data_IF_332874849995
#
_entry.id   IF_332874849995
#
_cell.length_a   1.000
_cell.length_b   1.000
_cell.length_c   1.000
_cell.angle_alpha   90.00
_cell.angle_beta   90.00
_cell.angle_gamma   90.00
#
_symmetry.space_group_name_H-M   'P 1'
#
loop_
_entity.id
_entity.type
_entity.pdbx_description
1 polymer ?
#
# COMPACT_ATOMS: atom_id res chain seq x y z
N UNK A 1 64.81 -10.57 16.54
CA UNK A 1 63.69 -10.66 16.80
C UNK A 1 63.57 -9.17 17.43
N UNK A 2 62.73 -8.14 16.60
CA UNK A 2 62.07 -6.95 17.15
C UNK A 2 61.85 -6.33 15.98
N UNK A 3 61.90 -6.85 14.46
CA UNK A 3 61.30 -5.45 13.67
C UNK A 3 59.75 -6.19 12.96
N UNK A 4 59.16 -7.57 13.18
CA UNK A 4 57.93 -8.12 12.72
C UNK A 4 56.84 -7.86 13.64
N UNK A 5 57.06 -7.57 15.23
CA UNK A 5 55.56 -6.26 15.35
C UNK A 5 55.77 -4.93 15.70
N UNK A 6 56.49 -4.67 14.89
CA UNK A 6 56.03 -2.95 14.45
C UNK A 6 55.36 -2.87 13.11
N UNK A 7 55.74 -4.04 11.95
CA UNK A 7 54.70 -3.97 10.86
C UNK A 7 53.66 -4.32 11.28
N UNK A 8 53.06 -5.21 12.28
CA UNK A 8 51.76 -6.04 12.61
C UNK A 8 51.45 -4.40 13.34
N UNK A 9 51.62 -4.16 14.09
CA UNK A 9 51.18 -3.00 14.59
C UNK A 9 50.79 -1.49 13.84
N UNK A 10 51.47 -1.25 13.00
CA UNK A 10 51.50 -0.32 11.84
C UNK A 10 49.71 -0.82 11.32
N UNK A 11 49.66 -2.44 10.66
CA UNK A 11 48.70 -3.02 10.12
C UNK A 11 47.21 -2.59 10.48
N UNK A 12 47.21 -2.99 12.32
CA UNK A 12 46.17 -2.66 13.44
C UNK A 12 46.22 -1.53 13.29
N UNK A 13 46.51 -0.45 13.41
CA UNK A 13 46.46 0.92 13.16
C UNK A 13 45.84 1.43 11.96
N UNK A 14 45.71 0.64 10.58
CA UNK A 14 45.00 1.11 9.50
C UNK A 14 43.70 0.35 9.29
N UNK A 15 43.21 -0.12 10.84
CA UNK A 15 41.59 -0.56 10.74
C UNK A 15 40.74 0.16 10.92
N UNK A 16 40.46 1.33 10.59
CA UNK A 16 39.29 1.82 10.83
C UNK A 16 39.68 3.39 9.87
N UNK A 17 39.47 2.68 8.73
CA UNK A 17 38.68 4.05 7.61
C UNK A 17 38.10 2.91 6.67
N UNK A 18 37.11 2.69 7.21
CA UNK A 18 35.95 2.60 6.04
C UNK A 18 35.25 3.82 5.57
N UNK A 19 36.29 4.00 4.18
CA UNK A 19 35.62 4.80 3.71
C UNK A 19 34.37 4.76 2.59
N UNK A 20 33.70 3.37 3.54
CA UNK A 20 32.56 3.19 2.49
C UNK A 20 31.30 3.50 3.47
N UNK A 21 31.03 4.12 4.59
CA UNK A 21 30.86 4.41 5.42
C UNK A 21 30.12 5.79 5.31
N UNK A 22 30.56 6.62 4.39
CA UNK A 22 30.27 8.18 3.99
C UNK A 22 29.19 7.94 2.88
N UNK A 23 29.20 7.08 2.05
CA UNK A 23 28.43 6.92 1.13
C UNK A 23 27.49 6.19 1.26
N UNK A 24 26.83 5.78 2.47
CA UNK A 24 25.50 4.86 3.01
C UNK A 24 24.96 5.81 4.27
N UNK A 25 24.84 6.95 4.66
CA UNK A 25 24.70 7.41 5.06
C UNK A 25 22.95 7.49 5.34
N UNK A 26 22.45 7.06 5.63
CA UNK A 26 20.57 7.20 6.00
C UNK A 26 20.43 8.56 6.23
N UNK A 27 19.56 9.30 5.82
CA UNK A 27 18.85 10.41 6.50
C UNK A 27 17.99 10.49 7.77
N UNK A 28 19.01 10.74 8.99
CA UNK A 28 17.61 11.40 10.04
C UNK A 28 17.40 12.19 10.11
N UNK A 29 16.06 12.33 10.49
CA UNK A 29 15.42 13.34 11.00
C UNK A 29 16.38 14.74 11.37
N UNK A 30 16.57 16.26 10.81
CA UNK A 30 16.95 17.07 11.20
C UNK A 30 16.78 17.24 12.42
N UNK A 31 15.24 17.91 12.67
CA UNK A 31 14.84 18.22 13.86
C UNK A 31 14.36 19.62 13.04
N UNK A 32 14.09 19.96 11.60
CA UNK A 32 13.35 21.30 11.33
C UNK A 32 12.09 20.84 10.76
N UNK A 33 11.52 21.55 11.00
CA UNK A 33 10.14 21.58 10.57
C UNK A 33 9.85 21.53 9.31
N UNK A 34 8.91 20.93 8.38
CA UNK A 34 8.89 21.04 6.76
C UNK A 34 7.67 21.11 6.31
N UNK A 35 6.99 20.31 7.31
CA UNK A 35 5.31 19.98 7.27
C UNK A 35 4.54 21.49 7.38
N UNK A 36 3.68 22.44 6.45
CA UNK A 36 3.05 22.94 6.21
C UNK A 36 1.73 22.41 7.32
N UNK A 37 1.05 22.99 8.42
CA UNK A 37 -0.45 23.28 8.56
C UNK A 37 -0.82 24.03 7.88
N UNK A 38 -1.73 23.47 6.98
CA UNK A 38 -2.62 24.04 5.52
C UNK A 38 -4.26 24.54 6.50
N UNK A 39 -4.16 25.60 6.84
CA UNK A 39 -5.63 26.28 7.04
C UNK A 39 -5.98 27.59 5.64
N UNK A 40 -7.46 27.97 6.15
CA UNK A 40 -7.81 29.18 5.70
C UNK A 40 -7.05 29.86 5.03
N UNK A 41 -6.22 30.98 6.20
CA UNK A 41 -5.12 32.07 6.06
C UNK A 41 -4.18 31.90 4.90
N UNK A 42 -3.50 30.53 4.90
CA UNK A 42 -2.18 30.26 4.51
C UNK A 42 -2.09 29.23 3.13
N UNK A 43 -3.23 28.04 2.83
CA UNK A 43 -3.20 27.30 2.02
C UNK A 43 -2.90 27.79 0.40
N UNK A 44 -3.41 28.88 0.14
CA UNK A 44 -3.50 29.59 -1.14
C UNK A 44 -2.55 29.79 -1.31
N UNK A 45 -1.42 30.17 -0.51
CA UNK A 45 -0.11 30.95 -0.74
C UNK A 45 1.04 29.61 -0.47
N UNK A 46 0.60 28.55 0.01
CA UNK A 46 1.51 27.53 -0.27
C UNK A 46 1.67 26.98 -1.30
N UNK A 47 0.43 26.28 -1.43
CA UNK A 47 0.04 25.78 -2.41
C UNK A 47 0.49 26.46 -3.80
N UNK A 48 1.26 27.25 -4.14
CA UNK A 48 1.98 28.13 -4.79
C UNK A 48 3.45 28.01 -5.00
N UNK A 49 3.68 27.75 -3.74
CA UNK A 49 5.23 28.04 -3.63
C UNK A 49 5.85 26.42 -4.37
N UNK A 50 4.99 25.45 -4.60
CA UNK A 50 5.94 24.07 -4.66
C UNK A 50 5.13 23.92 -5.76
N UNK A 51 5.48 23.24 -6.93
CA UNK A 51 4.94 22.58 -8.07
C UNK A 51 4.42 21.08 -7.82
N UNK A 52 5.03 20.58 -7.15
CA UNK A 52 4.64 19.71 -5.90
C UNK A 52 4.20 19.72 -4.78
N UNK A 53 2.65 19.10 -4.11
CA UNK A 53 2.04 19.47 -3.04
C UNK A 53 1.79 18.39 -2.54
N UNK A 54 2.04 17.67 -1.39
CA UNK A 54 1.68 16.48 -0.82
C UNK A 54 0.60 16.84 0.66
N UNK A 55 -0.72 16.29 0.32
CA UNK A 55 -1.08 16.73 1.62
C UNK A 55 -2.00 15.63 2.16
N UNK A 56 -1.66 15.65 3.67
CA UNK A 56 -2.27 14.69 4.41
C UNK A 56 -3.52 14.63 5.34
N UNK A 57 -4.57 14.58 4.50
CA UNK A 57 -5.94 14.64 5.28
C UNK A 57 -6.16 13.95 6.24
N UNK A 58 -6.02 14.47 7.52
CA UNK A 58 -6.04 14.13 8.92
C UNK A 58 -7.40 13.86 9.43
N UNK A 59 -7.59 12.32 10.39
CA UNK A 59 -8.53 12.61 11.31
C UNK A 59 -8.70 13.59 12.30
N UNK A 60 -8.72 14.33 13.08
CA UNK A 60 -9.19 15.21 14.39
C UNK A 60 -8.70 14.12 14.87
N UNK A 61 -7.34 14.91 16.10
CA UNK A 61 -7.05 14.49 17.06
C UNK A 61 -7.28 15.21 18.17
N UNK A 62 -7.93 14.54 18.89
CA UNK A 62 -8.49 14.75 20.20
C UNK A 62 -7.51 14.51 21.31
N UNK A 63 -8.27 15.08 22.34
CA UNK A 63 -7.24 14.87 23.89
C UNK A 63 -6.69 13.37 24.14
N UNK A 64 -6.60 12.87 23.36
CA UNK A 64 -6.07 11.56 22.97
C UNK A 64 -4.91 11.45 23.25
N UNK A 65 -4.11 10.70 24.15
CA UNK A 65 -2.63 10.83 24.61
C UNK A 65 -2.12 9.40 23.39
N UNK A 66 -3.13 8.01 23.09
CA UNK A 66 -2.46 7.38 21.75
C UNK A 66 -2.60 7.86 20.23
N UNK A 67 -4.09 8.38 20.05
CA UNK A 67 -4.25 9.30 18.88
C UNK A 67 -3.03 10.13 18.71
N UNK A 68 -2.61 10.84 19.79
CA UNK A 68 -1.95 11.97 19.27
C UNK A 68 -0.07 11.27 19.37
N UNK A 69 0.32 10.51 19.69
CA UNK A 69 1.29 9.58 19.59
C UNK A 69 1.34 9.04 17.95
N UNK A 70 0.12 8.74 18.22
CA UNK A 70 0.21 8.12 16.38
C UNK A 70 0.28 9.35 15.44
N UNK A 71 -0.48 10.34 15.26
CA UNK A 71 -0.36 11.53 14.45
C UNK A 71 1.18 12.07 14.49
N UNK A 72 1.49 11.69 15.87
CA UNK A 72 3.33 12.29 15.64
C UNK A 72 4.31 11.06 14.86
N UNK A 73 3.95 10.19 14.83
CA UNK A 73 4.61 9.16 13.74
C UNK A 73 4.43 9.30 12.83
N UNK A 74 3.06 9.60 12.04
CA UNK A 74 2.72 10.06 10.96
C UNK A 74 3.78 11.46 10.47
N UNK A 75 2.87 12.19 11.08
CA UNK A 75 4.04 13.74 11.01
C UNK A 75 5.69 13.64 10.42
N UNK A 76 6.01 12.90 11.71
CA UNK A 76 7.72 12.30 11.49
C UNK A 76 8.05 11.48 9.90
N UNK A 77 6.85 10.65 9.57
CA UNK A 77 7.61 10.28 8.52
C UNK A 77 7.31 11.10 7.09
N UNK A 78 5.89 12.06 7.15
CA UNK A 78 6.14 13.18 6.36
C UNK A 78 7.26 14.45 6.06
N UNK A 79 7.41 14.68 7.70
CA UNK A 79 8.80 15.20 7.98
C UNK A 79 10.33 14.84 7.02
N UNK A 80 10.51 13.57 7.52
CA UNK A 80 11.79 12.71 7.04
C UNK A 80 11.22 13.04 5.51
N UNK A 81 10.25 12.29 4.74
CA UNK A 81 10.02 12.23 3.34
C UNK A 81 10.18 13.74 2.80
N UNK A 82 9.64 14.93 3.45
CA UNK A 82 9.93 16.29 3.12
C UNK A 82 11.37 16.81 3.24
N UNK A 83 12.15 16.56 4.09
CA UNK A 83 13.50 16.21 4.17
C UNK A 83 14.36 15.98 3.05
N UNK A 84 14.23 14.76 2.61
CA UNK A 84 14.93 13.78 1.80
C UNK A 84 14.70 14.55 -0.03
N UNK A 85 13.48 15.18 0.00
CA UNK A 85 12.80 15.98 -0.92
C UNK A 85 13.26 17.36 -1.09
N UNK A 86 13.73 17.89 -0.06
CA UNK A 86 14.06 19.08 -0.06
C UNK A 86 15.21 20.01 -1.18
N UNK A 87 16.41 18.68 -1.17
CA UNK A 87 17.49 18.82 -1.50
C UNK A 87 17.21 18.53 -3.11
N UNK A 88 15.89 17.94 -3.53
CA UNK A 88 16.25 18.03 -5.34
C UNK A 88 16.27 19.19 -5.78
N UNK A 89 16.54 19.16 -7.15
CA UNK A 89 17.15 20.26 -8.10
C UNK A 89 16.67 20.39 -9.13
N UNK A 90 15.28 19.19 -9.45
CA UNK A 90 14.84 19.12 -10.55
C UNK A 90 13.16 19.78 -10.22
N UNK A 91 12.17 20.03 -9.32
CA UNK A 91 11.13 19.84 -8.90
C UNK A 91 10.95 20.67 -7.22
N UNK A 92 9.68 21.70 -6.87
CA UNK A 92 9.98 21.99 -5.80
C UNK A 92 8.71 21.36 -5.08
N UNK A 93 8.81 20.31 -4.15
CA UNK A 93 8.26 19.30 -3.77
C UNK A 93 7.87 20.13 -1.67
N UNK A 94 6.62 20.02 -1.71
CA UNK A 94 6.14 21.04 -0.91
C UNK A 94 5.17 19.78 0.11
N UNK A 95 5.41 19.67 1.19
CA UNK A 95 4.29 18.65 2.01
C UNK A 95 3.37 19.68 3.22
N UNK A 96 2.24 18.99 3.18
CA UNK A 96 1.13 20.04 4.21
C UNK A 96 0.45 18.86 5.03
N UNK A 97 -0.46 19.43 6.24
CA UNK A 97 -1.60 18.88 7.04
C UNK A 97 -2.73 19.77 6.76
N UNK A 98 -4.06 18.85 6.81
CA UNK A 98 -5.39 19.18 6.82
C UNK A 98 -6.03 18.68 7.74
N UNK A 99 -6.85 19.28 8.57
CA UNK A 99 -7.31 18.50 9.90
C UNK A 99 -8.99 18.19 9.37
N UNK A 100 -9.59 17.11 9.61
CA UNK A 100 -10.88 17.54 9.13
C UNK A 100 -12.44 18.11 9.66
N UNK A 101 -12.12 18.33 10.88
CA UNK A 101 -12.62 19.21 11.67
C UNK A 101 -11.90 20.86 11.82
N UNK A 102 -10.82 20.91 11.53
CA UNK A 102 -10.28 22.30 11.82
C UNK A 102 -10.36 23.00 10.76
N UNK A 103 -10.04 22.56 9.90
CA UNK A 103 -9.68 23.12 8.27
C UNK A 103 -10.12 22.58 7.32
N UNK A 104 -12.09 22.11 8.02
CA UNK A 104 -12.59 21.51 6.93
C UNK A 104 -13.29 22.40 5.48
N UNK A 105 -12.79 23.59 5.80
CA UNK A 105 -13.27 24.64 4.62
C UNK A 105 -12.00 24.98 3.32
N UNK A 106 -11.01 23.98 3.91
CA UNK A 106 -9.62 24.15 3.28
C UNK A 106 -9.67 22.67 2.23
N UNK A 107 -9.93 21.44 3.40
CA UNK A 107 -10.70 20.23 2.76
C UNK A 107 -11.97 20.01 1.14
N UNK A 108 -13.09 20.88 1.64
CA UNK A 108 -13.68 20.96 0.46
C UNK A 108 -13.16 21.98 -0.66
N UNK A 109 -11.62 22.68 -0.41
CA UNK A 109 -11.76 23.58 -1.46
C UNK A 109 -10.82 22.89 -1.73
N UNK A 110 -10.42 22.08 -1.46
CA UNK A 110 -8.71 21.23 -2.35
C UNK A 110 -9.50 19.85 -2.96
N UNK A 111 -10.96 19.44 -2.62
CA UNK A 111 -11.71 18.27 -3.00
C UNK A 111 -10.83 17.17 -2.34
N UNK A 112 -10.61 17.13 -0.85
CA UNK A 112 -9.90 16.15 -0.24
C UNK A 112 -11.13 15.43 0.57
N UNK A 113 -11.78 14.29 0.07
CA UNK A 113 -13.21 13.43 0.23
C UNK A 113 -12.44 12.73 1.52
N UNK A 114 -11.29 11.85 1.42
CA UNK A 114 -11.01 10.69 2.39
C UNK A 114 -10.05 11.36 3.16
N UNK A 115 -10.74 11.13 4.90
CA UNK A 115 -10.00 11.20 5.65
C UNK A 115 -9.41 10.01 6.20
N UNK A 116 -7.81 10.64 6.71
CA UNK A 116 -6.79 9.29 6.66
C UNK A 116 -6.08 8.91 5.33
N UNK A 117 -6.41 9.71 4.24
CA UNK A 117 -5.48 9.65 2.82
C UNK A 117 -4.39 11.01 2.61
N UNK A 118 -3.70 10.66 1.43
CA UNK A 118 -2.28 11.71 0.83
C UNK A 118 -3.38 11.94 -0.37
N UNK A 119 -3.46 13.21 -0.61
CA UNK A 119 -3.86 13.69 -2.24
C UNK A 119 -1.94 14.66 -2.01
N UNK A 120 -1.48 14.12 -3.38
CA UNK A 120 -0.88 15.13 -3.99
C UNK A 120 -1.22 15.98 -5.64
N UNK A 121 -0.45 17.13 -5.32
CA UNK A 121 -1.46 18.00 -6.29
C UNK A 121 -0.12 17.74 -7.41
N UNK A 122 -0.16 17.91 -8.41
CA UNK A 122 0.97 18.00 -9.35
C UNK A 122 0.56 18.38 -10.78
N UNK A 123 0.64 19.75 -11.45
CA UNK A 123 0.48 20.43 -12.27
C UNK A 123 -0.83 20.63 -12.25
N UNK A 124 -1.86 20.10 -13.12
CA UNK A 124 -3.53 20.47 -13.08
C UNK A 124 -4.34 18.53 -12.56
N UNK A 125 -3.26 18.07 -12.03
CA UNK A 125 -3.91 16.65 -11.27
C UNK A 125 -3.82 16.22 -10.13
N UNK A 126 -4.75 15.80 -9.53
CA UNK A 126 -4.58 15.27 -7.78
C UNK A 126 -4.49 13.73 -8.09
N UNK A 127 -3.58 13.12 -7.28
CA UNK A 127 -3.14 11.70 -7.08
C UNK A 127 -3.58 11.23 -6.17
N UNK A 128 -5.05 10.67 -5.71
CA UNK A 128 -4.84 10.09 -4.34
C UNK A 128 -4.25 8.68 -3.93
N UNK A 129 -3.33 9.03 -3.04
CA UNK A 129 -2.16 7.70 -2.68
C UNK A 129 -3.03 7.33 -1.34
N UNK A 130 -3.01 5.80 -1.92
CA UNK A 130 -3.70 4.35 -1.13
C UNK A 130 -2.71 4.17 -0.73
N UNK A 131 -1.43 4.03 -0.26
CA UNK A 131 -0.53 3.27 0.10
C UNK A 131 0.08 3.15 0.89
N UNK A 132 1.13 2.65 1.80
CA UNK A 132 1.55 2.23 3.32
C UNK A 132 1.83 3.92 3.29
N UNK A 133 1.62 4.37 5.04
CA UNK A 133 2.18 5.86 5.12
C UNK A 133 3.89 5.41 5.57
N UNK A 134 4.69 5.51 4.57
CA UNK A 134 6.19 5.25 5.03
C UNK A 134 6.78 6.06 4.51
N UNK A 135 8.05 6.61 5.00
CA UNK A 135 8.44 7.93 4.65
C UNK A 135 9.09 7.38 3.22
N UNK A 136 9.86 6.31 3.13
CA UNK A 136 10.88 5.70 1.72
C UNK A 136 9.86 4.79 0.91
N UNK A 137 8.38 4.78 1.21
CA UNK A 137 7.41 4.23 0.12
C UNK A 137 7.30 5.46 -0.18
N UNK A 138 6.61 6.65 0.46
CA UNK A 138 5.99 7.68 -0.52
C UNK A 138 7.47 8.86 -0.89
N UNK A 139 8.43 8.50 -0.84
CA UNK A 139 9.41 9.19 -1.34
C UNK A 139 9.83 8.57 -2.48
N UNK A 140 9.94 6.98 -3.02
CA UNK A 140 9.81 6.58 -4.13
C UNK A 140 9.14 6.12 -4.59
N UNK A 141 7.48 6.78 -4.36
CA UNK A 141 6.06 7.25 -5.27
C UNK A 141 6.26 8.55 -5.62
N UNK A 142 7.01 9.54 -4.58
CA UNK A 142 6.79 10.93 -5.01
C UNK A 142 8.19 11.18 -6.13
N UNK A 143 9.49 9.89 -6.74
CA UNK A 143 9.97 9.82 -7.52
C UNK A 143 9.37 9.54 -9.33
N UNK A 144 8.60 8.63 -8.21
CA UNK A 144 7.55 8.17 -9.90
C UNK A 144 6.54 9.21 -10.48
N UNK A 145 5.69 9.99 -9.63
CA UNK A 145 5.08 11.01 -9.68
C UNK A 145 5.86 11.89 -10.79
N UNK A 146 7.19 12.80 -10.05
CA UNK A 146 7.59 13.89 -11.05
C UNK A 146 8.36 13.36 -12.44
N UNK A 147 8.52 12.17 -12.57
CA UNK A 147 8.89 11.53 -13.93
C UNK A 147 8.10 12.00 -15.18
N UNK A 148 8.72 11.78 -16.10
CA UNK A 148 7.26 12.21 -17.67
C UNK A 148 6.45 10.55 -17.52
N UNK A 149 5.12 11.35 -17.85
CA UNK A 149 4.21 10.17 -17.85
C UNK A 149 3.98 9.15 -18.96
N UNK A 150 5.14 9.38 -19.71
CA UNK A 150 4.93 8.52 -20.86
C UNK A 150 6.55 8.35 -21.37
N UNK A 151 7.18 6.76 -21.14
CA UNK A 151 8.47 6.23 -21.42
C UNK A 151 8.71 6.35 -23.15
N UNK A 152 10.08 6.63 -23.42
CA UNK A 152 10.22 6.63 -24.73
C UNK A 152 11.42 5.45 -25.17
N UNK A 153 10.85 4.58 -25.72
CA UNK A 153 11.53 3.18 -26.05
C UNK A 153 12.41 3.76 -27.25
N UNK A 154 13.44 4.16 -27.34
CA UNK A 154 14.13 3.99 -28.58
C UNK A 154 15.41 3.09 -29.31
N UNK A 155 15.40 2.54 -27.83
CA UNK A 155 16.39 0.92 -28.70
C UNK A 155 16.27 -0.26 -27.71
N UNK A 156 16.60 -1.22 -28.19
CA UNK A 156 16.53 -2.62 -28.07
C UNK A 156 17.04 -2.97 -26.48
N UNK A 157 17.71 -2.21 -25.98
CA UNK A 157 17.77 -2.29 -24.23
C UNK A 157 16.88 -1.93 -23.30
N UNK A 158 16.21 -0.72 -24.08
CA UNK A 158 14.90 -0.10 -23.22
C UNK A 158 13.95 -1.31 -23.22
N UNK A 159 13.89 -1.96 -25.03
CA UNK A 159 12.84 -2.87 -25.47
C UNK A 159 12.75 -3.82 -24.41
N UNK A 160 13.77 -4.27 -23.98
CA UNK A 160 14.13 -5.55 -23.10
C UNK A 160 13.80 -5.30 -21.89
N UNK A 161 14.35 -4.21 -21.24
CA UNK A 161 13.06 -3.20 -19.89
C UNK A 161 12.03 -3.77 -19.84
N UNK A 162 11.14 -2.90 -20.89
CA UNK A 162 10.20 -3.21 -21.05
C UNK A 162 9.29 -4.34 -20.75
N UNK A 163 9.88 -5.56 -21.62
CA UNK A 163 9.75 -6.51 -21.35
C UNK A 163 9.89 -7.36 -19.81
N UNK A 164 10.70 -6.72 -19.33
CA UNK A 164 10.82 -7.40 -17.96
C UNK A 164 10.20 -7.02 -16.84
N UNK A 165 9.06 -5.76 -17.52
CA UNK A 165 7.95 -5.32 -16.27
C UNK A 165 7.11 -6.16 -16.92
N UNK A 166 6.56 -7.45 -15.75
CA UNK A 166 5.79 -8.53 -15.94
C UNK A 166 4.41 -8.19 -14.66
N UNK A 167 4.55 -7.03 -13.93
CA UNK A 167 3.76 -7.04 -12.52
C UNK A 167 2.78 -6.34 -12.19
N UNK A 168 2.92 -5.17 -13.74
CA UNK A 168 2.92 -3.86 -13.42
C UNK A 168 1.61 -3.82 -14.83
N UNK A 169 0.36 -3.03 -14.94
CA UNK A 169 -0.31 -2.69 -15.84
C UNK A 169 0.65 -1.82 -16.49
N UNK A 170 0.88 -2.50 -18.20
CA UNK A 170 1.71 -1.08 -19.22
C UNK A 170 0.93 -1.16 -20.25
N UNK A 171 1.40 -0.02 -21.16
CA UNK A 171 0.61 0.19 -22.08
C UNK A 171 1.93 0.59 -23.43
N UNK A 172 2.10 0.28 -24.26
CA UNK A 172 3.10 0.76 -25.37
C UNK A 172 1.61 1.61 -26.64
N UNK A 173 2.49 2.48 -27.19
CA UNK A 173 2.26 2.95 -28.50
C UNK A 173 2.89 3.31 -29.54
N UNK A 174 2.54 3.20 -31.00
CA UNK A 174 3.61 3.47 -31.63
C UNK A 174 3.38 4.57 -32.89
N UNK A 175 3.91 5.60 -32.57
CA UNK A 175 3.23 6.93 -32.93
C UNK A 175 4.94 7.26 -34.14
N UNK A 176 4.00 8.56 -34.66
CA UNK A 176 4.93 8.76 -35.93
C UNK A 176 6.20 9.94 -35.12
N UNK A 177 5.52 10.78 -34.11
CA UNK A 177 6.78 11.56 -33.39
C UNK A 177 5.98 12.46 -32.23
N UNK A 178 6.64 12.99 -31.06
CA UNK A 178 5.98 13.29 -29.76
C UNK A 178 4.95 14.43 -30.61
N UNK A 179 4.76 15.26 -31.61
CA UNK A 179 4.72 15.76 -32.37
C UNK A 179 2.81 15.36 -33.03
N UNK A 180 3.07 14.37 -32.91
CA UNK A 180 1.73 13.41 -33.39
C UNK A 180 0.53 13.80 -32.99
N UNK A 181 -0.83 14.13 -33.02
CA UNK A 181 -1.79 14.18 -32.24
C UNK A 181 -2.12 13.48 -31.81
N UNK A 182 -1.96 12.55 -32.29
CA UNK A 182 -2.24 10.87 -31.24
C UNK A 182 -1.40 9.98 -30.50
N UNK A 183 -0.22 11.21 -30.35
CA UNK A 183 0.51 10.76 -29.39
C UNK A 183 0.07 12.00 -28.23
N UNK A 184 -0.15 13.23 -28.34
CA UNK A 184 -0.51 14.13 -27.15
C UNK A 184 -1.71 13.28 -26.60
N UNK A 185 -2.74 13.21 -27.22
CA UNK A 185 -3.80 12.44 -27.17
C UNK A 185 -3.39 10.86 -25.84
N UNK A 186 -2.43 10.54 -26.35
CA UNK A 186 -2.24 9.25 -25.74
C UNK A 186 -1.20 9.68 -24.16
N UNK A 187 -0.70 10.54 -24.46
CA UNK A 187 0.49 11.41 -23.69
C UNK A 187 -0.83 11.68 -22.44
N UNK A 188 -1.27 12.90 -22.75
CA UNK A 188 -2.89 13.64 -21.94
C UNK A 188 -3.43 12.40 -21.36
N UNK A 189 -3.84 11.24 -21.83
CA UNK A 189 -4.48 9.80 -21.04
C UNK A 189 -3.48 9.19 -19.71
N UNK A 190 -2.08 9.52 -20.21
CA UNK A 190 -0.84 8.59 -19.57
C UNK A 190 -1.29 9.72 -18.06
N UNK A 191 -1.36 11.20 -18.21
CA UNK A 191 -1.35 11.74 -16.71
C UNK A 191 -2.29 11.68 -16.12
N UNK A 192 -3.64 10.94 -16.50
CA UNK A 192 -4.57 10.62 -15.64
C UNK A 192 -4.70 9.45 -14.76
N UNK A 193 -3.45 8.15 -15.47
CA UNK A 193 -2.62 7.29 -15.14
C UNK A 193 -1.99 7.42 -13.97
N UNK A 194 -0.69 8.10 -13.95
CA UNK A 194 0.52 8.33 -13.70
C UNK A 194 0.43 8.27 -11.97
N UNK A 195 0.82 7.67 -11.18
CA UNK A 195 2.52 7.05 -11.67
C UNK A 195 1.83 5.36 -11.67
N UNK A 196 0.79 5.18 -11.48
CA UNK A 196 0.33 3.58 -11.19
C UNK A 196 0.27 2.64 -12.24
N UNK A 197 -0.08 3.27 -13.57
CA UNK A 197 0.17 2.63 -14.63
C UNK A 197 0.96 2.88 -15.70
N UNK A 198 1.98 2.28 -15.92
CA UNK A 198 3.26 2.51 -16.83
C UNK A 198 2.84 2.71 -18.44
N UNK A 199 3.17 4.30 -18.89
CA UNK A 199 2.79 4.06 -20.23
C UNK A 199 4.11 4.20 -20.99
N UNK A 200 4.06 3.32 -22.10
CA UNK A 200 5.51 3.78 -23.22
C UNK A 200 5.20 3.91 -24.90
N UNK A 201 6.07 4.58 -25.16
CA UNK A 201 5.87 5.24 -26.44
C UNK A 201 6.99 4.83 -27.58
N UNK A 202 7.11 4.51 -28.62
CA UNK A 202 8.31 4.79 -29.38
C UNK A 202 7.56 5.60 -30.52
N UNK A 203 8.84 5.90 -31.06
CA UNK A 203 8.68 6.52 -32.64
C UNK A 203 9.47 5.81 -33.92
N UNK A 204 10.66 4.61 -33.12
CA UNK A 204 11.20 3.83 -34.09
C UNK A 204 10.59 3.14 -34.54
N UNK A 205 10.16 3.00 -36.41
CA UNK A 205 9.56 1.75 -36.70
C UNK A 205 10.40 0.65 -36.86
N UNK A 206 11.38 0.39 -36.04
CA UNK A 206 12.25 -0.67 -36.23
C UNK A 206 12.13 -1.46 -34.62
N UNK A 207 11.59 -0.59 -33.50
CA UNK A 207 11.51 -0.94 -32.24
C UNK A 207 10.20 -1.29 -32.29
N UNK A 208 8.38 -0.63 -33.24
CA UNK A 208 7.87 -0.95 -33.58
C UNK A 208 7.60 -1.87 -34.12
N UNK A 209 8.55 -2.39 -35.12
CA UNK A 209 8.55 -3.87 -35.93
C UNK A 209 8.80 -5.19 -34.80
N UNK A 210 9.65 -4.99 -34.02
CA UNK A 210 9.57 -5.96 -32.64
C UNK A 210 8.71 -6.33 -32.07
N UNK A 211 7.61 -5.13 -31.22
CA UNK A 211 6.68 -5.00 -30.70
C UNK A 211 5.56 -5.91 -31.82
N UNK A 212 5.83 -5.66 -33.27
CA UNK A 212 4.66 -6.27 -34.44
C UNK A 212 3.45 -4.50 -34.33
N UNK A 213 3.60 -4.17 -34.14
CA UNK A 213 3.04 -2.74 -34.07
C UNK A 213 2.72 -2.27 -35.79
N UNK A 214 1.24 -1.48 -35.74
CA UNK A 214 0.97 -0.68 -36.84
C UNK A 214 1.05 0.83 -35.86
N UNK A 215 1.34 1.77 -37.18
CA UNK A 215 1.42 3.37 -36.41
C UNK A 215 -0.07 3.68 -35.93
N UNK A 216 -0.03 3.95 -35.25
CA UNK A 216 -1.22 4.57 -34.15
C UNK A 216 -1.80 3.34 -33.38
N UNK A 217 -1.68 2.34 -33.55
CA UNK A 217 -1.57 1.26 -32.53
C UNK A 217 -1.27 1.81 -31.36
N UNK A 218 -1.94 1.09 -30.16
CA UNK A 218 -1.63 1.22 -28.57
C UNK A 218 -1.72 -0.63 -28.01
N UNK A 219 -0.95 -0.92 -27.45
CA UNK A 219 -1.14 -2.27 -27.27
C UNK A 219 -0.95 -2.44 -25.56
N UNK A 220 -2.08 -2.90 -24.98
CA UNK A 220 -2.30 -3.12 -23.77
C UNK A 220 -1.81 -4.35 -22.93
N UNK A 221 -0.98 -4.29 -21.80
CA UNK A 221 -0.48 -5.46 -21.28
C UNK A 221 -1.04 -5.39 -19.61
N UNK A 222 -1.89 -6.60 -19.40
CA UNK A 222 -2.26 -6.47 -18.48
C UNK A 222 -1.09 -7.40 -17.45
N UNK A 223 -0.75 -7.12 -16.50
CA UNK A 223 0.26 -7.70 -15.67
C UNK A 223 0.14 -9.44 -15.50
N UNK A 224 1.37 -10.08 -15.83
CA UNK A 224 1.62 -11.01 -15.57
C UNK A 224 1.18 -12.62 -16.83
N UNK A 225 0.63 -11.03 -18.35
CA UNK A 225 0.09 -11.94 -19.34
C UNK A 225 1.41 -11.64 -20.47
N UNK A 226 1.95 -13.04 -21.64
CA UNK A 226 2.63 -12.85 -22.23
C UNK A 226 2.45 -11.90 -23.34
N UNK A 227 1.22 -11.89 -24.35
CA UNK A 227 0.63 -11.17 -25.07
C UNK A 227 0.07 -10.25 -24.77
N UNK A 228 -0.09 -8.79 -25.41
CA UNK A 228 -1.10 -7.85 -24.91
C UNK A 228 -2.18 -7.87 -26.31
N UNK A 229 -3.06 -7.41 -25.45
CA UNK A 229 -4.80 -6.99 -26.55
C UNK A 229 -3.95 -5.19 -26.94
N UNK A 230 -4.55 -5.32 -27.99
CA UNK A 230 -4.32 -4.05 -28.89
C UNK A 230 -5.72 -3.47 -28.94
N UNK A 231 -5.66 -2.48 -28.31
CA UNK A 231 -7.13 -1.83 -27.99
C UNK A 231 -7.80 -1.31 -29.26
N UNK A 232 -8.72 -1.68 -29.59
CA UNK A 232 -9.92 -1.66 -30.38
C UNK A 232 -10.26 -0.14 -31.26
N UNK A 233 -10.65 0.61 -32.57
CA UNK A 233 -11.20 1.96 -32.82
C UNK A 233 -10.06 2.31 -32.82
N UNK A 234 -8.92 2.70 -33.30
CA UNK A 234 -8.13 3.70 -33.80
C UNK A 234 -8.69 4.99 -35.01
N UNK A 235 -8.10 5.94 -34.83
CA UNK A 235 -7.18 6.41 -34.15
C UNK A 235 -8.03 6.80 -32.78
N UNK A 236 -7.44 6.74 -31.30
CA UNK A 236 -8.29 7.14 -30.10
C UNK A 236 -7.94 8.52 -29.79
N UNK A 237 -8.92 8.95 -28.98
CA UNK A 237 -8.84 9.76 -28.16
C UNK A 237 -8.60 9.85 -26.93
N UNK A 238 -7.94 11.29 -25.96
CA UNK A 238 -7.81 10.58 -24.28
C UNK A 238 -8.90 9.58 -23.97
N UNK A 239 -10.27 10.42 -23.88
CA UNK A 239 -10.95 9.43 -23.50
C UNK A 239 -11.34 7.91 -23.90
N UNK A 240 -11.36 7.72 -25.60
CA UNK A 240 -11.58 6.17 -25.40
C UNK A 240 -9.92 5.43 -24.79
N UNK A 241 -9.41 6.03 -24.51
CA UNK A 241 -7.96 5.43 -23.66
C UNK A 241 -8.24 4.92 -22.06
N UNK A 242 -8.25 5.98 -21.81
CA UNK A 242 -9.08 6.13 -20.17
C UNK A 242 -10.36 5.18 -20.18
N UNK A 243 -11.42 5.14 -20.86
CA UNK A 243 -12.51 4.53 -20.62
C UNK A 243 -12.31 2.85 -20.88
N UNK A 244 -11.43 2.56 -21.96
CA UNK A 244 -10.67 1.12 -22.13
C UNK A 244 -9.99 0.78 -21.02
N UNK A 245 -8.96 1.90 -20.34
CA UNK A 245 -7.80 1.38 -19.47
C UNK A 245 -8.85 1.26 -17.99
N UNK A 246 -9.54 1.74 -17.24
CA UNK A 246 -10.89 1.94 -16.99
C UNK A 246 -11.81 0.24 -16.78
N UNK A 247 -12.09 0.55 -18.02
CA UNK A 247 -12.96 -1.66 -18.46
C UNK A 247 -11.67 -2.36 -17.89
N UNK A 248 -10.89 -2.14 -17.94
CA UNK A 248 -9.91 -3.29 -17.61
C UNK A 248 -8.50 -2.94 -16.39
N UNK A 249 -8.91 -2.06 -15.08
CA UNK A 249 -8.04 -1.25 -14.39
C UNK A 249 -7.71 -2.64 -13.19
N UNK A 250 -9.17 -3.90 -13.14
CA UNK A 250 -8.58 -5.17 -12.43
C UNK A 250 -7.91 -6.59 -13.65
N UNK A 251 -6.99 -6.56 -12.84
CA UNK A 251 -6.08 -7.64 -13.69
C UNK A 251 -6.61 -9.07 -12.97
N UNK A 252 -6.41 -10.04 -13.54
CA UNK A 252 -6.80 -11.44 -13.23
C UNK A 252 -5.77 -12.14 -11.58
N UNK A 253 -4.41 -11.71 -11.90
CA UNK A 253 -3.29 -11.96 -11.14
C UNK A 253 -3.00 -10.47 -11.23
N UNK A 254 -2.77 -9.80 -9.67
CA UNK A 254 -2.04 -8.68 -9.46
C UNK A 254 -1.22 -8.41 -8.12
N UNK A 255 -0.42 -7.84 -8.11
CA UNK A 255 0.91 -7.71 -7.02
C UNK A 255 0.16 -7.06 -5.75
N UNK A 256 0.19 -7.21 -4.81
CA UNK A 256 0.18 -6.19 -3.79
C UNK A 256 1.13 -5.65 -3.66
N UNK A 257 1.17 -4.12 -3.71
CA UNK A 257 2.56 -3.24 -3.41
C UNK A 257 2.42 -2.27 -2.52
N UNK A 258 3.35 -1.60 -1.85
CA UNK A 258 2.94 -1.08 -0.29
C UNK A 258 2.56 0.55 -1.27
N UNK A 259 3.03 0.89 -2.30
CA UNK A 259 2.59 2.47 -2.87
C UNK A 259 0.39 2.17 -3.03
N UNK A 260 0.16 1.30 -3.27
CA UNK A 260 -1.11 0.77 -3.57
C UNK A 260 -1.84 -0.06 -2.50
N UNK A 261 -1.37 -0.38 -1.77
CA UNK A 261 -2.21 -1.68 -1.22
C UNK A 261 -3.43 -1.47 -0.42
N UNK A 262 -3.73 -0.34 -0.01
CA UNK A 262 -4.93 -0.16 0.89
C UNK A 262 -6.32 0.04 -0.43
N UNK A 263 -5.92 0.52 -1.75
CA UNK A 263 -6.69 0.55 -3.08
C UNK A 263 -6.87 -0.82 -3.78
N UNK A 264 -5.56 -1.36 -3.63
CA UNK A 264 -5.85 -3.22 -4.24
C UNK A 264 -6.38 -4.17 -3.08
N UNK A 265 -6.64 -3.90 -1.56
CA UNK A 265 -6.97 -4.68 -1.10
C UNK A 265 -8.75 -4.19 -0.45
N UNK A 266 -9.17 -3.10 -1.22
CA UNK A 266 -10.54 -3.01 -0.91
C UNK A 266 -11.80 -3.49 -1.71
N UNK A 267 -11.57 -4.46 -2.82
CA UNK A 267 -11.95 -5.70 -3.53
C UNK A 267 -12.10 -7.19 -2.54
N UNK A 268 -13.32 -7.39 -2.50
CA UNK A 268 -12.91 -9.47 -2.49
C UNK A 268 -12.23 -10.05 -3.08
N UNK A 269 -10.99 -10.78 -2.90
CA UNK A 269 -9.62 -11.30 -3.31
C UNK A 269 -9.46 -12.59 -2.52
N UNK A 270 -8.81 -13.27 -3.37
CA UNK A 270 -8.27 -14.48 -3.16
C UNK A 270 -6.85 -13.84 -3.14
N UNK A 271 -6.17 -14.04 -1.69
CA UNK A 271 -5.10 -13.94 -0.94
C UNK A 271 -3.87 -14.91 -0.86
N UNK A 272 -2.93 -14.23 -1.76
CA UNK A 272 -1.78 -15.31 -1.80
C UNK A 272 -0.22 -15.18 -1.12
N UNK A 273 0.08 -15.49 -0.58
CA UNK A 273 1.60 -16.00 0.09
C UNK A 273 2.37 -16.63 -0.52
N UNK A 274 2.66 -16.47 -2.40
CA UNK A 274 3.54 -17.90 -2.52
C UNK A 274 4.60 -16.88 -2.43
N UNK A 275 6.04 -18.28 -1.08
CA UNK A 275 7.00 -18.36 -0.90
C UNK A 275 7.72 -19.21 -2.29
N UNK A 276 7.93 -18.88 -2.94
CA UNK A 276 8.47 -19.85 -3.97
C UNK A 276 8.29 -19.40 -5.83
N UNK A 277 9.23 -19.36 -6.63
CA UNK A 277 9.39 -18.80 -8.14
C UNK A 277 8.37 -20.10 -8.59
N UNK A 278 8.35 -21.63 -7.99
CA UNK A 278 7.64 -22.75 -8.62
C UNK A 278 5.70 -22.31 -8.56
N UNK A 279 5.48 -21.87 -7.29
CA UNK A 279 4.32 -21.71 -7.22
C UNK A 279 3.55 -20.37 -8.05
N UNK A 280 4.65 -19.06 -8.00
CA UNK A 280 4.09 -18.17 -8.63
C UNK A 280 4.08 -18.63 -10.58
N UNK A 281 5.10 -19.22 -10.80
CA UNK A 281 4.74 -19.59 -12.39
C UNK A 281 3.41 -20.76 -12.59
N UNK A 282 2.79 -21.93 -11.24
CA UNK A 282 1.59 -22.45 -11.79
C UNK A 282 0.51 -21.35 -11.59
N UNK A 283 0.71 -20.38 -10.51
CA UNK A 283 -0.54 -19.32 -10.34
C UNK A 283 -0.54 -18.57 -11.77
N UNK A 284 0.48 -17.94 -12.87
CA UNK A 284 0.67 -16.79 -13.47
C UNK A 284 -0.35 -18.25 -15.05
N UNK A 285 0.10 -19.16 -14.87
CA UNK A 285 -0.28 -20.24 -15.89
C UNK A 285 -1.86 -20.46 -15.11
N UNK A 286 -2.51 -20.53 -14.30
CA UNK A 286 -4.18 -20.38 -14.19
C UNK A 286 -4.49 -18.90 -14.49
N UNK A 287 -4.04 -17.72 -14.23
CA UNK A 287 -4.39 -16.51 -14.76
C UNK A 287 -4.48 -16.69 -16.02
N UNK A 288 -3.32 -17.07 -16.61
CA UNK A 288 -3.52 -16.81 -18.45
C UNK A 288 -4.89 -18.04 -18.72
N UNK A 289 -4.96 -18.95 -17.98
CA UNK A 289 -6.09 -20.01 -18.30
C UNK A 289 -7.60 -19.59 -18.28
N UNK A 290 -7.57 -18.05 -16.94
CA UNK A 290 -8.63 -17.91 -16.75
C UNK A 290 -8.88 -16.44 -16.99
N UNK A 291 -7.92 -15.73 -17.46
CA UNK A 291 -7.88 -14.03 -17.93
C UNK A 291 -9.57 -13.35 -18.41
N UNK A 292 -9.97 -14.15 -18.74
CA UNK A 292 -11.56 -14.07 -19.59
C UNK A 292 -12.59 -14.11 -18.42
N UNK A 293 -12.13 -14.32 -17.33
CA UNK A 293 -13.51 -14.19 -16.43
C UNK A 293 -13.27 -13.27 -15.74
N UNK A 294 -14.28 -12.46 -15.30
CA UNK A 294 -14.38 -11.23 -14.90
C UNK A 294 -14.61 -11.52 -13.43
N UNK A 295 -15.17 -12.37 -12.77
CA UNK A 295 -15.27 -12.70 -11.52
C UNK A 295 -14.39 -13.01 -10.59
N UNK A 296 -12.88 -13.66 -11.59
CA UNK A 296 -11.51 -13.87 -10.69
C UNK A 296 -10.47 -13.04 -10.62
N UNK A 297 -9.85 -12.17 -9.18
CA UNK A 297 -8.97 -11.21 -9.47
C UNK A 297 -8.27 -12.19 -8.39
N UNK A 298 -6.87 -12.05 -8.79
CA UNK A 298 -6.01 -12.62 -7.45
C UNK A 298 -4.66 -11.87 -6.95
N UNK A 299 -4.95 -11.55 -5.51
CA UNK A 299 -4.00 -10.78 -4.97
C UNK A 299 -2.73 -11.56 -4.69
N UNK A 300 -1.33 -11.42 -5.83
CA UNK A 300 0.06 -11.87 -4.92
C UNK A 300 0.62 -10.96 -4.20
N UNK A 301 0.81 -11.49 -2.90
CA UNK A 301 1.22 -10.80 -1.71
C UNK A 301 2.82 -11.28 -1.50
N UNK A 302 3.88 -10.40 -2.08
CA UNK A 302 5.18 -11.10 -1.65
C UNK A 302 5.46 -10.71 0.21
N UNK A 303 5.70 -11.50 0.88
CA UNK A 303 5.68 -11.17 2.71
C UNK A 303 7.35 -10.74 2.77
N UNK A 304 8.08 -10.19 1.74
CA UNK A 304 9.44 -9.74 1.65
C UNK A 304 9.17 -8.44 1.53
N UNK A 305 7.89 -7.97 0.89
CA UNK A 305 7.56 -6.59 0.33
C UNK A 305 6.65 -5.92 1.84
N UNK A 306 6.08 -6.90 2.87
CA UNK A 306 5.65 -6.58 3.90
C UNK A 306 6.29 -7.18 4.86
N UNK A 307 7.36 -6.61 5.53
CA UNK A 307 7.63 -7.39 7.06
C UNK A 307 7.20 -7.40 7.76
N UNK A 308 6.74 -6.07 8.50
CA UNK A 308 5.58 -5.63 9.67
C UNK A 308 4.44 -6.18 9.76
N UNK A 309 3.51 -6.55 8.60
CA UNK A 309 2.47 -7.60 8.49
C UNK A 309 2.50 -8.66 8.65
N UNK A 310 3.58 -9.75 8.50
CA UNK A 310 4.31 -11.38 8.25
C UNK A 310 3.83 -11.76 9.55
N UNK A 311 3.89 -11.33 10.65
CA UNK A 311 3.65 -12.00 12.21
C UNK A 311 2.32 -11.96 12.54
N UNK A 312 1.65 -10.65 11.80
CA UNK A 312 -0.20 -10.24 11.56
C UNK A 312 -0.34 -11.40 10.91
N UNK A 313 -0.49 -11.46 9.79
CA UNK A 313 -0.74 -12.86 8.97
C UNK A 313 -0.76 -13.86 9.09
N UNK A 314 0.16 -14.80 9.29
CA UNK A 314 0.48 -15.83 10.35
C UNK A 314 -0.37 -15.82 11.76
N UNK A 315 -0.43 -14.89 12.54
CA UNK A 315 -1.21 -14.93 13.87
C UNK A 315 -2.74 -15.27 13.27
N UNK A 316 -3.16 -14.58 11.80
CA UNK A 316 -4.78 -13.82 12.18
C UNK A 316 -5.65 -15.42 11.49
N UNK A 317 -4.40 -15.77 10.37
CA UNK A 317 -5.01 -17.09 9.16
C UNK A 317 -4.36 -18.02 9.27
N UNK A 318 -3.77 -18.22 10.44
CA UNK A 318 -2.98 -19.58 11.32
C UNK A 318 -2.58 -20.35 10.45
N UNK A 319 -1.75 -19.21 9.28
CA UNK A 319 -0.63 -20.05 8.27
C UNK A 319 0.88 -19.75 8.71
N UNK A 320 1.63 -20.40 8.05
CA UNK A 320 3.24 -20.42 7.90
C UNK A 320 3.86 -19.82 6.97
N UNK A 321 3.90 -18.77 6.66
CA UNK A 321 4.46 -17.91 5.84
C UNK A 321 6.00 -18.05 5.42
N UNK A 322 6.54 -19.01 5.72
CA UNK A 322 7.77 -19.42 5.53
C UNK A 322 7.57 -20.99 4.32
N UNK A 323 6.17 -20.92 4.24
CA UNK A 323 6.09 -21.97 2.72
C UNK A 323 4.67 -21.13 1.45
N UNK A 324 5.01 -21.19 0.69
CA UNK A 324 3.75 -20.80 -0.29
C UNK A 324 1.96 -21.04 -0.06
N UNK A 325 1.33 -20.29 0.25
CA UNK A 325 0.06 -20.07 0.46
C UNK A 325 -0.87 -19.98 0.08
N UNK A 326 -1.65 -20.13 -0.41
CA UNK A 326 -3.83 -19.76 -1.54
C UNK A 326 -4.48 -19.85 -0.48
N UNK A 327 -5.18 -18.67 -0.21
CA UNK A 327 -6.48 -18.77 0.42
C UNK A 327 -7.05 -17.77 -0.06
N UNK A 328 -8.45 -17.38 0.44
CA UNK A 328 -9.70 -16.28 0.47
C UNK A 328 -10.05 -16.11 1.86
N UNK A 329 -9.72 -14.38 2.04
CA UNK A 329 -9.89 -13.72 3.23
C UNK A 329 -11.14 -12.63 2.55
N UNK A 330 -12.09 -12.69 3.82
CA UNK A 330 -13.57 -11.85 4.42
C UNK A 330 -12.63 -10.55 4.52
N UNK A 331 -12.92 -9.91 3.87
CA UNK A 331 -12.69 -8.42 4.10
C UNK A 331 -13.10 -7.65 5.42
N UNK A 332 -14.40 -7.87 5.65
CA UNK A 332 -15.12 -7.33 6.47
C UNK A 332 -14.63 -7.51 8.03
N UNK A 333 -14.64 -8.80 7.88
CA UNK A 333 -14.14 -9.45 9.12
C UNK A 333 -12.27 -10.53 9.32
N UNK A 334 -11.90 -10.46 8.51
CA UNK A 334 -10.65 -11.25 8.11
C UNK A 334 -10.87 -12.83 8.28
N UNK A 335 -11.78 -13.37 8.53
CA UNK A 335 -12.10 -14.39 8.23
C UNK A 335 -11.91 -15.32 6.84
N UNK A 336 -10.88 -16.53 7.22
CA UNK A 336 -9.97 -16.68 5.88
C UNK A 336 -9.84 -18.33 5.82
N UNK A 337 -10.31 -18.75 4.90
CA UNK A 337 -10.36 -20.14 4.50
C UNK A 337 -8.91 -20.91 3.46
N UNK A 338 -8.36 -21.77 3.71
CA UNK A 338 -6.37 -21.95 3.13
C UNK A 338 -6.70 -23.15 2.06
N UNK A 339 -5.90 -23.75 1.25
CA UNK A 339 -5.70 -24.31 0.31
C UNK A 339 -4.90 -25.28 1.32
N UNK A 340 -5.25 -26.66 1.93
CA UNK A 340 -4.08 -28.15 1.85
C UNK A 340 -3.28 -27.70 1.20
N UNK A 341 -1.94 -27.59 1.33
CA UNK A 341 -0.72 -28.00 0.92
C UNK A 341 -0.20 -28.70 1.93
N UNK A 342 0.29 -30.04 1.24
CA UNK A 342 1.62 -30.87 1.96
C UNK A 342 3.10 -29.68 1.82
N UNK A 343 3.48 -29.87 2.91
CA UNK A 343 5.00 -28.84 2.73
C UNK A 343 5.85 -29.06 1.16
N UNK A 344 6.69 -28.07 0.69
CA UNK A 344 7.40 -27.71 -0.02
C UNK A 344 7.96 -29.20 -1.22
N UNK A 345 7.57 -30.50 -0.74
CA UNK A 345 7.81 -31.12 -1.23
C UNK A 345 6.54 -31.52 -2.53
N UNK A 346 5.46 -31.27 -2.25
CA UNK A 346 4.44 -31.52 -2.97
C UNK A 346 3.17 -30.49 -3.55
N UNK A 347 4.26 -29.42 -4.37
CA UNK A 347 3.28 -28.21 -4.54
C UNK A 347 1.77 -28.62 -5.75
N UNK A 348 0.68 -27.80 -5.98
CA UNK A 348 -0.37 -28.39 -6.41
C UNK A 348 -0.35 -28.09 -7.95
N UNK A 349 -0.92 -29.11 -9.22
CA UNK A 349 -0.46 -28.75 -10.73
C UNK A 349 -1.42 -27.40 -10.33
N UNK A 350 -1.74 -26.81 -12.10
CA UNK A 350 -2.33 -25.96 -12.67
C UNK A 350 -3.85 -26.15 -12.47
N UNK A 351 -3.69 -27.48 -12.91
CA UNK A 351 -5.27 -28.23 -13.18
C UNK A 351 -5.95 -28.34 -11.34
N UNK A 352 -5.54 -28.45 -10.37
CA UNK A 352 -5.88 -28.67 -9.22
C UNK A 352 -6.01 -27.45 -8.69
N UNK A 353 -5.00 -26.43 -8.78
CA UNK A 353 -5.08 -25.13 -7.74
C UNK A 353 -6.75 -24.25 -9.07
N UNK A 354 -6.88 -24.72 -10.06
CA UNK A 354 -8.08 -24.38 -11.18
C UNK A 354 -9.07 -24.75 -10.35
N UNK A 355 -9.11 -26.33 -9.97
CA UNK A 355 -10.02 -26.98 -9.35
C UNK A 355 -10.54 -26.30 -7.79
N UNK A 356 -9.58 -26.18 -7.57
CA UNK A 356 -9.93 -24.87 -5.81
C UNK A 356 -10.51 -23.81 -5.56
N UNK A 357 -10.40 -22.82 -6.99
CA UNK A 357 -10.51 -21.43 -7.58
C UNK A 357 -12.40 -21.38 -8.05
N UNK A 358 -12.32 -22.49 -8.60
CA UNK A 358 -13.80 -23.23 -8.85
C UNK A 358 -14.53 -23.53 -8.29
N UNK A 359 -14.21 -23.74 -7.19
CA UNK A 359 -14.97 -24.51 -5.99
C UNK A 359 -15.26 -23.38 -5.29
N UNK A 360 -14.50 -22.36 -5.13
CA UNK A 360 -14.52 -20.93 -3.85
C UNK A 360 -15.10 -20.37 -4.75
N UNK A 361 -15.27 -19.76 -6.35
CA UNK A 361 -16.22 -19.36 -6.92
C UNK A 361 -17.57 -19.88 -6.85
N UNK A 362 -17.48 -20.83 -6.92
CA UNK A 362 -19.07 -21.72 -6.50
C UNK A 362 -19.70 -21.46 -5.55
N UNK A 363 -18.93 -21.03 -4.43
CA UNK A 363 -19.23 -20.83 -3.25
C UNK A 363 -19.90 -22.35 -2.24
N UNK A 364 -18.82 -23.24 -3.02
CA UNK A 364 -18.29 -24.48 -1.83
C UNK A 364 -17.36 -24.36 -1.12
N UNK A 365 -16.70 -23.48 -1.50
CA UNK A 365 -15.44 -22.92 -0.30
C UNK A 365 -15.87 -21.54 0.06
N UNK A 366 -16.28 -21.43 1.21
CA UNK A 366 -16.56 -20.49 1.93
C UNK A 366 -16.14 -20.17 2.93
N UNK A 367 -15.25 -19.04 3.48
CA UNK A 367 -15.03 -18.63 4.88
C UNK A 367 -16.08 -18.78 6.01
N UNK A 368 -17.35 -18.10 5.71
CA UNK A 368 -18.03 -18.27 6.55
C UNK A 368 -18.93 -19.41 6.86
N UNK A 369 -18.89 -20.93 5.98
CA UNK A 369 -19.45 -22.14 6.44
C UNK A 369 -18.70 -22.81 7.38
N UNK A 370 -17.41 -22.62 8.55
CA UNK A 370 -17.04 -23.29 9.24
C UNK A 370 -18.00 -23.01 10.71
N UNK A 371 -19.00 -22.30 10.84
CA UNK A 371 -19.44 -22.28 12.11
C UNK A 371 -20.61 -22.98 12.39
N UNK A 372 -21.28 -24.22 11.72
CA UNK A 372 -22.23 -24.28 11.87
C UNK A 372 -22.27 -26.37 12.59
N UNK A 373 -21.35 -26.97 12.55
CA UNK A 373 -20.75 -28.48 12.65
C UNK A 373 -20.51 -28.90 13.64
N UNK A 374 -20.18 -28.27 14.93
CA UNK A 374 -20.34 -29.37 16.32
C UNK A 374 -21.31 -28.65 17.50
N UNK A 375 -22.44 -29.13 17.06
CA UNK A 375 -23.53 -29.69 18.10
C UNK A 375 -24.06 -31.32 17.93
N UNK A 376 -23.12 -32.14 18.10
CA UNK A 376 -23.42 -33.23 18.47
C UNK A 376 -23.10 -33.50 20.22
N UNK A 377 -23.57 -33.12 20.94
CA UNK A 377 -24.02 -33.30 22.32
C UNK A 377 -24.65 -34.94 22.41
N UNK A 378 -23.68 -36.14 22.56
CA UNK A 378 -23.65 -37.28 23.30
C UNK A 378 -24.46 -37.17 24.16
N UNK A 379 -26.39 -37.36 24.39
CA UNK A 379 -26.71 -37.56 24.96
C UNK A 379 -26.70 -38.96 25.26
N UNK A 380 -25.39 -39.20 26.50
CA UNK A 380 -24.84 -40.62 27.29
C UNK A 380 -25.98 -40.48 28.90
N UNK A 381 -27.05 -40.68 28.46
CA UNK A 381 -27.77 -41.31 30.05
C UNK A 381 -27.50 -42.49 30.78
N UNK A 382 -26.51 -41.77 31.75
CA UNK A 382 -26.68 -43.15 32.85
C UNK A 382 -27.06 -41.88 34.34
N UNK A 383 -28.27 -42.66 34.11
CA UNK A 383 -28.91 -42.35 35.53
C UNK A 383 -27.83 -43.19 36.32
N UNK A 384 -27.76 -42.76 37.78
CA UNK A 384 -27.55 -43.05 38.83
C UNK A 384 -28.16 -41.84 40.14
N UNK A 385 -29.01 -42.52 40.09
CA UNK A 385 -29.90 -41.62 41.65
C UNK A 385 -29.65 -42.19 43.06
N UNK A 386 -29.92 -41.13 44.26
CA UNK A 386 -30.38 -41.76 45.02
C UNK A 386 -29.33 -41.43 46.45
N UNK A 387 -29.12 -40.19 47.36
CA UNK A 387 -29.43 -40.40 48.50
C UNK A 387 -29.03 -39.72 49.13
N UNK A 388 -29.40 -38.78 49.51
CA UNK A 388 -30.13 -37.79 50.98
C UNK A 388 -29.02 -37.15 52.07
N UNK A 389 -29.17 -35.97 52.33
CA UNK A 389 -29.85 -35.55 53.79
C UNK A 389 -28.78 -34.57 54.82
N UNK A 390 -28.99 -33.99 55.23
CA UNK A 390 -29.35 -33.20 56.64
C UNK A 390 -27.75 -32.42 56.85
N UNK A 391 -28.21 -30.85 57.11
CA UNK A 391 -29.22 -30.52 57.79
C UNK A 391 -28.17 -28.63 58.16
N UNK A 392 -28.39 -27.92 58.27
CA UNK A 392 -28.42 -26.40 59.22
C UNK A 392 -27.38 -25.91 58.90
N UNK A 393 -27.48 -24.69 59.51
CA UNK A 393 -28.39 -23.27 59.92
C UNK A 393 -27.41 -21.88 59.75
N UNK A 394 -28.31 -20.87 59.80
CA UNK A 394 -28.17 -19.46 60.62
C UNK A 394 -27.21 -18.63 59.93
N UNK A 395 -28.20 -17.38 59.43
CA UNK A 395 -27.94 -16.36 60.13
C UNK A 395 -26.63 -15.65 60.72
N UNK A 396 -26.52 -14.32 59.71
CA UNK A 396 -26.59 -13.33 60.39
C UNK A 396 -26.24 -11.82 60.19
N UNK A 397 -27.00 -11.31 59.22
CA UNK A 397 -26.58 -9.59 59.39
C UNK A 397 -26.15 -8.68 59.72
N UNK A 398 -26.22 -7.56 59.20
CA UNK A 398 -26.08 -6.01 60.05
C UNK A 398 -24.11 -5.53 59.54
N UNK A 399 -24.35 -4.65 58.87
CA UNK A 399 -24.07 -3.06 59.26
C UNK A 399 -22.75 -2.57 59.85
N UNK A 400 -22.18 -1.17 59.42
CA UNK A 400 -22.64 -0.02 59.07
C UNK A 400 -21.15 0.44 58.51
N UNK A 401 -21.60 1.56 57.43
CA UNK A 401 -21.37 2.55 58.06
C UNK A 401 -19.85 3.63 58.44
N UNK A 402 -19.43 4.23 57.59
CA UNK A 402 -18.44 5.28 58.87
C UNK A 402 -17.79 6.29 57.20
N UNK A 403 -18.93 7.49 57.16
CA UNK A 403 -18.64 8.55 57.07
C UNK A 403 -17.09 9.36 57.17
N UNK A 404 -16.84 10.32 55.98
CA UNK A 404 -16.41 11.53 56.46
C UNK A 404 -15.05 12.22 56.89
N UNK A 405 -14.73 12.89 56.29
CA UNK A 405 -14.69 14.34 55.70
C UNK A 405 -13.37 15.57 55.31
N UNK A 406 -13.44 16.52 55.17
CA UNK A 406 -12.30 17.43 55.17
C UNK A 406 -11.94 17.92 53.84
N UNK A 407 -12.90 18.79 53.13
CA UNK A 407 -12.68 20.50 53.70
C UNK A 407 -11.30 21.13 53.66
N UNK A 408 -10.95 21.71 53.06
CA UNK A 408 -10.28 23.39 52.75
C UNK A 408 -10.24 23.63 51.40
N UNK A 409 -11.04 24.91 51.49
CA UNK A 409 -10.66 26.47 50.86
C UNK A 409 -9.15 27.29 50.81
N UNK A 410 -8.88 27.59 49.58
CA UNK A 410 -7.92 28.89 50.15
C UNK A 410 -8.16 30.05 49.05
N UNK A 411 -8.45 30.38 48.59
CA UNK A 411 -9.16 31.91 47.94
C UNK A 411 -8.00 32.90 48.65
N UNK A 412 -7.43 33.66 47.80
CA UNK A 412 -7.44 34.84 48.01
C UNK A 412 -6.64 35.23 46.70
N UNK A 413 -7.07 36.74 46.42
CA UNK A 413 -7.07 36.94 45.20
C UNK A 413 -5.45 38.26 45.82
N UNK A 414 -4.55 38.88 44.80
CA UNK A 414 -4.94 40.23 44.33
C UNK A 414 -3.87 40.43 43.39
N UNK A 415 -4.83 41.47 42.67
CA UNK A 415 -4.40 42.59 41.68
C UNK A 415 -2.59 43.15 41.33
N UNK A 416 -1.93 43.73 40.33
CA UNK A 416 -1.96 44.66 40.26
C UNK A 416 -1.52 44.95 38.62
N UNK A 417 -2.17 46.10 38.02
CA UNK A 417 -1.51 46.54 36.72
C UNK A 417 -0.20 47.34 36.64
N UNK A 418 0.31 47.14 35.07
CA UNK A 418 0.79 48.05 34.68
C UNK A 418 0.98 48.18 33.57
N UNK A 419 0.74 49.28 32.59
CA UNK A 419 1.02 49.75 31.26
C UNK A 419 2.21 49.56 31.30
N UNK A 420 3.48 49.23 29.70
CA UNK A 420 4.23 50.45 28.78
C UNK A 420 4.21 49.84 27.59
N UNK A 421 4.07 51.20 26.95
CA UNK A 421 3.96 51.24 25.43
C UNK A 421 5.07 50.02 24.58
#
# INVERSE_FOLDING_TARGET
MKWGWVFLGALLSLGNMSWGEKGLEIPEYDGIDRVHDLNAKNYKSVMKKYDVMVIYYHAHVENNKNAQKAFEMEELALELAAQVLDDLDDEDIGFGLVDEKKDLSVAKKLGLDEVESIYIFVDNEIIEYDGELAADTLVEFLYDVIEDPVEIIDNERELKGFHNIDEDIKLVGYFKSEKSPHFIEYDDAAEEFHPFIKFFATFDAKIAKKLKMKLNEVDFYEPFMEEPVTIPGQPYSEAELVDYIEEHDRPTLRKLEPHSMYETWQYLTFDLFPDGYEFLEILKEVARENTDNPDLSIIWIDPDDFPLLVPYWEKTFGIDLGSPQIGVVDVEDADSVWMEMDDDEDMPTADELEDWIEDVLSGKIDPDDDDDDDDDDDDDDDDDDDDDDDDDDDDDDDEDDDEDDDEDDDDDDDDDDDDDE
#
